data_IF_272390145406
#
_entry.id   IF_272390145406
#
_cell.length_a   1.000
_cell.length_b   1.000
_cell.length_c   1.000
_cell.angle_alpha   90.00
_cell.angle_beta   90.00
_cell.angle_gamma   90.00
#
_symmetry.space_group_name_H-M   'P 1'
#
loop_
_entity.id
_entity.type
_entity.pdbx_description
1 polymer ?
#
# COMPACT_ATOMS: atom_id res chain seq x y z
N UNK A 1 -24.23 18.23 28.01
CA UNK A 1 -23.03 17.88 26.85
C UNK A 1 -22.79 16.73 26.60
N UNK A 2 -23.01 16.17 25.03
CA UNK A 2 -22.99 14.85 25.14
C UNK A 2 -21.87 14.61 24.90
N UNK A 3 -21.56 13.32 25.69
CA UNK A 3 -20.47 12.55 25.30
C UNK A 3 -19.97 11.59 23.78
N UNK A 4 -19.59 12.77 22.86
CA UNK A 4 -19.39 11.71 21.46
C UNK A 4 -17.59 11.58 21.73
N UNK A 5 -17.08 10.39 21.68
CA UNK A 5 -15.44 10.03 21.45
C UNK A 5 -14.91 8.50 21.52
N UNK A 6 -15.53 7.71 21.74
CA UNK A 6 -15.03 6.20 22.24
C UNK A 6 -15.16 5.05 21.42
N UNK A 7 -16.64 5.16 20.92
CA UNK A 7 -17.18 3.97 20.65
C UNK A 7 -17.07 3.78 19.10
N UNK A 8 -17.19 5.18 18.72
CA UNK A 8 -17.20 5.63 17.61
C UNK A 8 -15.77 5.25 16.88
N UNK A 9 -14.95 5.12 17.60
CA UNK A 9 -13.13 5.08 16.61
C UNK A 9 -13.35 3.45 16.82
N UNK A 10 -14.03 2.65 17.70
CA UNK A 10 -13.58 1.36 17.79
C UNK A 10 -14.48 0.49 16.56
N UNK A 11 -15.48 0.99 16.26
CA UNK A 11 -16.41 1.05 14.65
C UNK A 11 -15.92 1.23 13.44
N UNK A 12 -14.70 2.22 14.05
CA UNK A 12 -14.40 2.39 12.22
C UNK A 12 -13.24 1.70 12.25
N UNK A 13 -12.59 0.94 13.33
CA UNK A 13 -11.63 0.26 13.28
C UNK A 13 -12.02 -1.45 13.14
N UNK A 14 -12.83 -1.74 13.58
CA UNK A 14 -13.72 -2.78 13.31
C UNK A 14 -14.14 -2.93 11.60
N UNK A 15 -15.10 -1.84 10.73
CA UNK A 15 -14.96 -2.03 9.51
C UNK A 15 -14.67 -1.38 8.17
N UNK A 16 -13.15 -1.16 8.92
CA UNK A 16 -11.78 -0.68 8.15
C UNK A 16 -11.40 -2.21 7.92
N UNK A 17 -11.47 -2.81 8.46
CA UNK A 17 -11.24 -4.62 8.92
C UNK A 17 -12.19 -4.91 8.18
N UNK A 18 -13.39 -5.37 7.83
CA UNK A 18 -14.52 -5.97 7.56
C UNK A 18 -15.04 -5.72 6.24
N UNK A 19 -14.76 -4.78 5.53
CA UNK A 19 -15.42 -3.97 3.97
C UNK A 19 -14.32 -4.04 2.95
N UNK A 20 -12.99 -4.84 3.31
CA UNK A 20 -11.74 -4.96 2.02
C UNK A 20 -11.93 -6.19 1.79
N UNK A 21 -12.90 -6.70 1.71
CA UNK A 21 -13.68 -7.98 1.07
C UNK A 21 -13.30 -8.19 -0.16
N UNK A 22 -12.13 -7.02 -1.19
CA UNK A 22 -11.91 -7.29 -2.48
C UNK A 22 -10.35 -7.71 -1.84
N UNK A 23 -10.38 -8.82 -1.26
CA UNK A 23 -9.29 -10.29 -1.20
C UNK A 23 -8.88 -9.97 -2.85
N UNK A 24 -8.29 -9.10 -3.52
CA UNK A 24 -7.03 -9.24 -3.86
C UNK A 24 -5.91 -10.19 -3.42
N UNK A 25 -6.19 -11.18 -3.63
CA UNK A 25 -5.24 -12.67 -3.38
C UNK A 25 -3.92 -12.03 -2.67
N UNK A 26 -3.85 -12.13 -1.51
CA UNK A 26 -2.54 -11.66 -0.86
C UNK A 26 -1.59 -12.62 -1.99
N UNK A 27 -1.26 -12.20 -3.08
CA UNK A 27 -0.34 -12.51 -4.27
C UNK A 27 1.00 -11.97 -3.87
N UNK A 28 2.06 -12.85 -3.66
CA UNK A 28 3.46 -12.03 -4.03
C UNK A 28 3.56 -11.40 -4.95
N UNK A 29 4.21 -10.18 -5.79
CA UNK A 29 4.19 -10.02 -6.88
C UNK A 29 5.05 -10.37 -7.92
N UNK A 30 4.90 -10.93 -9.00
CA UNK A 30 5.27 -11.37 -10.26
C UNK A 30 6.28 -10.68 -10.59
N UNK A 31 6.00 -9.31 -10.83
CA UNK A 31 7.04 -8.46 -11.78
C UNK A 31 6.75 -6.97 -11.05
N UNK A 32 7.45 -6.02 -11.48
CA UNK A 32 8.13 -4.82 -10.96
C UNK A 32 6.85 -3.94 -10.78
N UNK A 33 5.89 -3.75 -11.92
CA UNK A 33 4.66 -3.13 -12.04
C UNK A 33 3.71 -3.74 -11.20
N UNK A 34 3.63 -4.48 -11.07
CA UNK A 34 2.80 -5.21 -9.62
C UNK A 34 3.10 -4.81 -8.30
N UNK A 35 4.42 -4.98 -8.24
CA UNK A 35 5.22 -4.81 -6.78
C UNK A 35 4.54 -3.37 -6.61
N UNK A 36 4.93 -2.19 -7.53
CA UNK A 36 4.83 -0.68 -7.33
C UNK A 36 3.33 -0.36 -7.22
N UNK A 37 2.51 -0.99 -8.15
CA UNK A 37 1.02 -0.34 -8.06
C UNK A 37 0.25 -1.66 -6.28
N UNK A 38 1.28 -2.32 -6.20
CA UNK A 38 0.38 -2.36 -4.55
C UNK A 38 1.03 -1.83 -3.85
N UNK A 39 1.99 -1.16 -3.62
CA UNK A 39 2.79 -0.03 -2.92
C UNK A 39 2.15 1.13 -2.87
N UNK A 40 2.07 1.86 -4.71
CA UNK A 40 1.08 2.89 -4.25
C UNK A 40 -0.69 2.82 -3.90
N UNK A 41 -1.24 1.47 -3.85
CA UNK A 41 -2.44 1.51 -3.95
C UNK A 41 -2.27 1.67 -2.28
N UNK A 42 -1.50 0.97 -1.51
CA UNK A 42 -1.45 1.47 -0.19
C UNK A 42 -0.96 2.52 0.32
N UNK A 43 -0.14 3.37 -0.21
CA UNK A 43 -0.16 4.97 0.35
C UNK A 43 -1.47 5.70 -0.33
N UNK A 44 -2.08 5.28 -1.13
CA UNK A 44 -3.72 5.38 -1.55
C UNK A 44 -4.27 5.59 -0.72
N UNK A 45 -4.94 4.49 -0.07
CA UNK A 45 -5.47 3.83 1.40
C UNK A 45 -5.26 4.39 2.30
N UNK A 46 -3.88 4.74 2.31
CA UNK A 46 -3.22 5.02 4.16
C UNK A 46 -4.56 6.54 4.15
N UNK A 47 -5.28 6.31 5.52
CA UNK A 47 -6.01 7.28 6.33
C UNK A 47 -7.28 8.00 5.56
N UNK A 48 -7.93 7.15 4.39
CA UNK A 48 -9.21 7.50 3.95
C UNK A 48 -9.63 5.88 3.89
N UNK A 49 -11.14 6.51 3.46
CA UNK A 49 -11.99 4.92 3.05
C UNK A 49 -11.66 4.41 1.79
N UNK A 50 -12.21 3.06 1.72
CA UNK A 50 -11.70 2.10 0.49
C UNK A 50 -12.20 2.95 -0.81
N UNK A 51 -13.27 3.41 -0.44
CA UNK A 51 -13.53 4.17 -1.95
C UNK A 51 -12.77 5.22 -2.68
N UNK A 52 -12.73 6.09 -1.69
CA UNK A 52 -11.40 7.20 -1.74
C UNK A 52 -10.19 6.54 -2.18
N UNK A 53 -9.29 5.66 -1.37
CA UNK A 53 -8.18 4.92 -1.93
C UNK A 53 -8.22 4.33 -3.20
N UNK A 54 -9.27 4.01 -3.46
CA UNK A 54 -9.19 3.29 -4.94
C UNK A 54 -9.17 3.98 -6.17
N UNK A 55 -10.67 5.64 -5.93
CA UNK A 55 -10.54 6.65 -6.96
C UNK A 55 -8.88 7.12 -6.88
N UNK A 56 -8.24 7.66 -6.34
CA UNK A 56 -7.09 8.10 -5.96
C UNK A 56 -6.30 7.23 -6.80
N UNK A 57 -6.20 5.96 -6.42
CA UNK A 57 -5.31 5.29 -7.05
C UNK A 57 -5.32 4.84 -8.26
N UNK A 58 -6.26 4.43 -9.23
CA UNK A 58 -7.00 4.65 -10.42
C UNK A 58 -6.44 6.19 -11.27
N UNK A 59 -6.34 7.42 -10.51
CA UNK A 59 -6.10 8.23 -11.25
C UNK A 59 -5.06 8.54 -11.18
N UNK A 60 -3.94 7.85 -10.22
CA UNK A 60 -2.65 8.11 -10.03
C UNK A 60 -1.91 7.07 -10.99
N UNK A 61 -2.34 6.07 -11.22
CA UNK A 61 -2.46 5.34 -12.60
C UNK A 61 -2.28 5.57 -14.01
N UNK A 62 -3.66 6.21 -14.39
CA UNK A 62 -3.91 6.94 -15.28
C UNK A 62 -2.51 7.96 -15.31
N UNK A 63 -2.59 8.73 -14.69
CA UNK A 63 -1.48 9.84 -14.60
C UNK A 63 0.07 9.03 -15.13
N UNK A 64 0.51 8.33 -14.28
CA UNK A 64 1.50 7.68 -14.28
C UNK A 64 1.85 6.98 -16.08
N UNK A 65 0.73 5.91 -16.09
CA UNK A 65 0.63 5.50 -17.57
C UNK A 65 0.84 6.34 -18.70
N UNK A 66 0.44 7.39 -18.64
CA UNK A 66 0.37 8.72 -19.77
C UNK A 66 2.02 9.74 -19.55
N UNK A 67 2.76 8.81 -18.64
CA UNK A 67 4.02 9.64 -18.76
C UNK A 67 3.99 10.93 -17.36
N UNK A 68 2.81 10.92 -16.66
CA UNK A 68 2.84 11.89 -16.39
C UNK A 68 2.99 11.89 -14.97
N UNK A 69 2.92 12.78 -13.89
CA UNK A 69 3.02 12.93 -12.22
C UNK A 69 1.61 12.58 -11.43
N UNK A 70 1.83 11.84 -10.41
CA UNK A 70 0.79 11.35 -9.83
C UNK A 70 -0.08 12.79 -8.63
N UNK A 71 0.94 14.12 -8.71
CA UNK A 71 0.38 15.36 -8.43
C UNK A 71 -0.93 15.60 -9.21
N UNK A 72 -1.13 15.14 -9.91
CA UNK A 72 -2.74 14.91 -10.93
C UNK A 72 -3.92 14.48 -10.54
N UNK A 73 -3.42 13.31 -9.71
CA UNK A 73 -4.35 12.63 -8.98
C UNK A 73 -4.09 12.76 -7.48
N UNK A 74 -3.35 13.14 -6.68
CA UNK A 74 -3.06 13.11 -5.29
C UNK A 74 -2.61 14.79 -5.10
N UNK A 75 -3.19 15.48 -4.16
CA UNK A 75 -3.23 16.49 -3.74
C UNK A 75 -2.17 17.04 -2.79
N UNK A 76 -1.52 16.52 -2.19
CA UNK A 76 -0.68 16.14 -1.07
C UNK A 76 1.08 15.70 -1.85
N UNK A 77 1.43 16.75 -1.70
CA UNK A 77 2.70 16.87 -2.74
C UNK A 77 4.16 15.65 -2.11
N UNK A 78 3.75 15.54 -0.98
CA UNK A 78 4.92 14.54 -0.80
C UNK A 78 4.47 13.13 -0.54
N UNK A 79 3.28 12.91 -1.03
CA UNK A 79 2.42 11.41 -1.14
C UNK A 79 3.11 11.25 -3.02
N UNK A 80 2.88 12.53 -3.63
CA UNK A 80 2.59 12.34 -5.02
C UNK A 80 4.10 12.17 -5.33
N UNK A 81 5.01 12.70 -4.90
CA UNK A 81 6.16 12.45 -5.03
C UNK A 81 6.84 11.01 -4.28
N UNK A 82 7.01 10.43 -3.64
CA UNK A 82 6.61 9.11 -3.33
C UNK A 82 6.25 8.55 -4.31
N UNK A 83 4.47 8.46 -4.68
CA UNK A 83 4.16 7.81 -5.52
C UNK A 83 5.29 7.90 -6.71
N UNK A 84 5.78 8.78 -7.20
CA UNK A 84 6.51 9.34 -8.38
C UNK A 84 7.74 8.39 -8.80
N UNK A 85 8.30 8.29 -7.46
CA UNK A 85 9.45 7.76 -7.18
C UNK A 85 9.68 6.32 -7.22
N UNK A 86 8.59 5.63 -6.19
CA UNK A 86 7.91 4.38 -6.13
C UNK A 86 7.70 4.02 -7.87
N UNK A 87 6.79 4.34 -9.02
CA UNK A 87 6.86 3.53 -10.48
C UNK A 87 8.03 4.25 -11.26
N UNK A 88 8.96 5.16 -10.69
CA UNK A 88 10.44 5.26 -11.62
C UNK A 88 11.44 4.31 -11.33
N UNK A 89 11.52 4.12 -9.95
CA UNK A 89 12.52 3.03 -9.58
C UNK A 89 12.30 1.58 -9.40
N UNK A 90 10.40 1.52 -9.88
CA UNK A 90 10.00 0.01 -9.28
C UNK A 90 10.69 -1.12 -9.83
N UNK A 91 11.46 -0.96 -10.69
CA UNK A 91 12.40 -2.35 -10.73
C UNK A 91 13.83 -2.28 -10.48
N UNK A 92 14.39 -1.81 -9.50
CA UNK A 92 15.49 -1.21 -8.75
C UNK A 92 14.76 -1.81 -7.10
N UNK A 93 13.49 -1.61 -6.96
CA UNK A 93 12.62 -1.39 -6.09
C UNK A 93 12.37 -2.90 -5.71
N UNK A 94 11.66 -3.30 -6.48
CA UNK A 94 11.59 -4.89 -6.95
C UNK A 94 12.60 -6.01 -6.72
N UNK A 95 13.97 -5.57 -7.16
CA UNK A 95 14.78 -6.22 -7.18
C UNK A 95 15.56 -6.35 -5.84
N UNK A 96 15.37 -5.27 -4.86
CA UNK A 96 16.15 -4.88 -3.92
C UNK A 96 14.93 -6.27 -2.57
N UNK A 97 13.62 -5.56 -2.85
CA UNK A 97 12.67 -6.23 -2.65
C UNK A 97 13.11 -7.70 -2.13
N UNK A 98 12.90 -8.36 -3.20
CA UNK A 98 12.95 -9.92 -3.58
C UNK A 98 14.65 -10.05 -3.22
N UNK A 99 15.75 -9.66 -3.35
CA UNK A 99 17.20 -10.02 -2.44
C UNK A 99 16.94 -9.73 -0.94
N UNK A 100 16.00 -8.79 -0.42
CA UNK A 100 16.23 -8.64 1.32
C UNK A 100 15.56 -9.87 2.14
N UNK A 101 16.48 -10.12 3.09
CA UNK A 101 16.23 -11.68 3.45
C UNK A 101 14.69 -11.01 4.76
N UNK A 102 15.07 -9.51 5.25
CA UNK A 102 13.83 -9.16 5.71
C UNK A 102 13.40 -8.16 5.33
N UNK A 103 11.53 -8.57 4.56
CA UNK A 103 11.20 -7.92 4.04
C UNK A 103 10.62 -6.66 4.77
N UNK A 104 10.04 -7.06 5.72
CA UNK A 104 9.23 -6.14 6.60
C UNK A 104 10.01 -4.94 7.10
N UNK A 105 11.02 -5.06 7.45
CA UNK A 105 12.45 -4.04 7.08
C UNK A 105 12.50 -3.38 6.31
N UNK A 106 12.35 -3.71 5.08
CA UNK A 106 12.66 -3.21 3.64
C UNK A 106 11.42 -2.52 3.43
N UNK A 107 10.04 -3.22 3.58
CA UNK A 107 9.05 -1.75 3.25
C UNK A 107 9.07 -0.57 3.85
N UNK A 108 9.41 -1.01 5.13
CA UNK A 108 9.55 0.23 6.09
C UNK A 108 10.44 1.36 5.18
N UNK A 109 11.47 1.10 4.56
CA UNK A 109 12.13 2.12 3.86
C UNK A 109 11.88 2.94 2.83
N UNK A 110 10.83 2.23 2.30
CA UNK A 110 10.29 2.63 1.00
C UNK A 110 9.46 3.95 0.95
N UNK A 111 9.76 5.25 0.35
CA UNK A 111 9.10 6.30 0.23
C UNK A 111 7.73 6.53 0.66
N UNK A 112 7.00 7.11 1.64
CA UNK A 112 5.58 7.33 1.36
C UNK A 112 4.80 6.04 2.58
N UNK A 113 6.03 5.19 3.07
CA UNK A 113 5.19 3.83 4.11
C UNK A 113 5.76 4.43 5.31
N UNK A 114 5.20 4.36 5.95
CA UNK A 114 5.04 4.43 7.71
C UNK A 114 4.84 2.97 8.27
N UNK A 115 5.26 3.16 9.62
CA UNK A 115 5.51 2.11 10.76
C UNK A 115 3.65 1.79 10.67
N UNK A 116 2.79 2.12 10.46
CA UNK A 116 1.64 1.06 10.57
C UNK A 116 1.59 0.97 9.19
N UNK A 117 1.38 1.38 7.80
CA UNK A 117 1.64 1.06 6.53
C UNK A 117 2.13 0.41 6.09
N UNK A 118 3.36 0.02 6.62
CA UNK A 118 4.04 -1.48 6.30
C UNK A 118 3.44 -2.97 5.94
N UNK A 119 2.94 -3.25 7.33
CA UNK A 119 2.05 -4.17 7.93
C UNK A 119 0.91 -4.40 6.75
N UNK A 120 -0.02 -3.36 6.34
CA UNK A 120 -1.13 -3.30 5.56
C UNK A 120 -0.31 -3.83 3.98
N UNK A 121 0.84 -3.12 3.71
CA UNK A 121 1.66 -3.85 2.37
C UNK A 121 1.99 -4.62 2.52
N UNK A 122 2.75 -5.17 3.83
CA UNK A 122 3.11 -6.64 3.89
C UNK A 122 2.28 -7.86 3.81
N UNK A 123 0.77 -7.24 3.83
CA UNK A 123 -0.65 -8.24 3.78
C UNK A 123 -0.56 -8.56 2.58
N UNK A 124 -1.19 -7.30 1.61
CA UNK A 124 -0.95 -7.24 0.22
C UNK A 124 -0.34 -8.20 -0.40
N UNK A 125 1.05 -7.73 -0.27
CA UNK A 125 2.16 -8.76 -0.96
C UNK A 125 2.45 -10.02 -0.35
N UNK A 126 1.41 -10.52 0.34
CA UNK A 126 1.56 -12.07 0.85
C UNK A 126 2.87 -12.57 1.87
N UNK A 127 3.33 -11.47 2.37
CA UNK A 127 4.32 -11.82 3.33
C UNK A 127 4.31 -12.77 4.32
N UNK A 128 3.07 -12.21 4.74
CA UNK A 128 2.90 -13.17 5.93
C UNK A 128 2.51 -14.43 5.56
N UNK A 129 1.69 -15.26 4.52
CA UNK A 129 1.42 -16.23 3.71
C UNK A 129 2.49 -17.02 4.00
N UNK A 130 3.52 -16.30 3.10
CA UNK A 130 4.74 -16.76 2.95
C UNK A 130 5.94 -17.21 3.84
N UNK A 131 5.69 -16.55 5.08
CA UNK A 131 6.09 -16.79 6.29
C UNK A 131 5.81 -18.00 6.80
N UNK A 132 4.32 -18.25 6.83
CA UNK A 132 3.81 -19.13 7.49
C UNK A 132 4.13 -20.92 6.90
N UNK A 133 4.29 -20.60 5.67
CA UNK A 133 4.67 -22.20 4.72
C UNK A 133 5.85 -22.55 5.15
N UNK A 134 7.06 -21.48 5.71
CA UNK A 134 8.05 -21.83 5.44
C UNK A 134 8.25 -22.01 6.91
N UNK A 135 7.27 -21.85 7.90
CA UNK A 135 7.54 -22.19 9.41
C UNK A 135 7.16 -23.34 9.49
N UNK A 136 6.45 -24.48 8.59
CA UNK A 136 5.64 -25.69 8.15
C UNK A 136 6.69 -26.69 7.95
N UNK A 137 7.38 -26.08 6.67
CA UNK A 137 8.27 -27.25 6.50
C UNK A 137 9.84 -27.72 6.94
#
# INVERSE_FOLDING_TARGET
>A
MPSFGLEETMRYEANAFRNDLSEAENIAPETADEFAQQVIETICHASVTPAIGRRTFERCMRALDCGSTARVGFRHPAKAEAIDTIWRERESLFEDYKASADKLHYLATLPGIGPVTKHSLARRLGVYALQAERAVA
#
